data_IF_233609827883
#
_entry.id   IF_233609827883
#
_cell.length_a   1.000
_cell.length_b   1.000
_cell.length_c   1.000
_cell.angle_alpha   90.00
_cell.angle_beta   90.00
_cell.angle_gamma   90.00
#
_symmetry.space_group_name_H-M   'P 1'
#
loop_
_entity.id
_entity.type
_entity.pdbx_description
1 polymer ?
#
# COMPACT_ATOMS: atom_id res chain seq x y z
N UNK A 1 -26.90 7.79 -4.30
CA UNK A 1 -26.44 6.89 -5.48
C UNK A 1 -26.51 5.52 -4.40
N UNK A 2 -27.31 4.78 -4.44
CA UNK A 2 -27.61 3.09 -3.88
C UNK A 2 -26.60 1.91 -4.27
N UNK A 3 -25.93 2.07 -5.08
CA UNK A 3 -24.59 1.17 -5.61
C UNK A 3 -23.51 1.32 -4.61
N UNK A 4 -23.64 2.38 -4.31
CA UNK A 4 -22.28 3.16 -3.77
C UNK A 4 -23.02 2.59 -2.41
N UNK A 5 -23.73 2.66 -1.18
CA UNK A 5 -24.20 2.08 -0.32
C UNK A 5 -24.03 0.85 -0.24
N UNK A 6 -24.35 0.00 -1.05
CA UNK A 6 -24.54 -1.77 -1.48
C UNK A 6 -23.09 -1.72 -1.80
N UNK A 7 -22.12 -1.74 -2.64
CA UNK A 7 -20.90 -2.20 -2.51
C UNK A 7 -19.76 -1.88 -1.72
N UNK A 8 -20.07 -0.36 -0.87
CA UNK A 8 -18.58 0.33 -0.44
C UNK A 8 -18.15 -0.72 1.14
N UNK A 9 -18.80 -1.55 1.63
CA UNK A 9 -18.70 -2.64 2.92
C UNK A 9 -17.94 -3.62 2.03
N UNK A 10 -18.55 -4.24 1.09
CA UNK A 10 -17.59 -4.89 0.69
C UNK A 10 -16.11 -5.48 -0.16
N UNK A 11 -16.30 -4.07 -0.82
CA UNK A 11 -15.27 -3.11 -1.11
C UNK A 11 -14.22 -3.20 -0.27
N UNK A 12 -14.62 -2.36 1.06
CA UNK A 12 -13.86 -2.28 2.11
C UNK A 12 -13.38 -3.48 2.84
N UNK A 13 -14.25 -4.50 2.60
CA UNK A 13 -13.93 -5.85 3.69
C UNK A 13 -13.00 -6.49 2.77
N UNK A 14 -13.33 -6.79 1.49
CA UNK A 14 -12.56 -8.25 0.64
C UNK A 14 -12.02 -7.00 -0.66
N UNK A 15 -11.96 -5.97 -0.92
CA UNK A 15 -12.09 -5.66 -1.88
C UNK A 15 -13.00 -5.68 -3.15
N UNK A 16 -12.63 -5.01 -4.59
CA UNK A 16 -13.38 -5.68 -5.44
C UNK A 16 -12.54 -5.84 -6.33
N UNK A 17 -12.76 -6.78 -7.42
CA UNK A 17 -12.36 -7.46 -8.41
C UNK A 17 -12.56 -6.91 -9.99
N UNK A 18 -11.44 -6.56 -10.66
CA UNK A 18 -11.54 -5.59 -11.29
C UNK A 18 -12.51 -5.60 -12.48
N UNK A 19 -12.64 -6.88 -12.85
CA UNK A 19 -14.02 -7.51 -14.09
C UNK A 19 -15.04 -6.65 -13.06
N UNK A 20 -15.35 -6.99 -11.77
CA UNK A 20 -16.64 -6.96 -10.66
C UNK A 20 -17.06 -5.16 -11.08
N UNK A 21 -15.84 -4.63 -11.09
CA UNK A 21 -15.97 -2.83 -11.02
C UNK A 21 -16.00 -2.72 -12.37
N UNK A 22 -15.40 -2.96 -13.18
CA UNK A 22 -16.07 -2.62 -14.74
C UNK A 22 -17.48 -3.19 -14.83
N UNK A 23 -17.81 -4.16 -14.34
CA UNK A 23 -19.33 -4.75 -14.65
C UNK A 23 -19.86 -3.68 -13.97
N UNK A 24 -20.02 -3.61 -12.46
CA UNK A 24 -20.38 -2.15 -11.95
C UNK A 24 -20.57 -0.99 -12.82
N UNK A 25 -19.20 -0.34 -13.08
CA UNK A 25 -19.59 0.95 -14.08
C UNK A 25 -20.73 0.87 -15.24
N UNK A 26 -20.00 -0.24 -15.97
CA UNK A 26 -21.15 -0.94 -16.94
C UNK A 26 -22.39 -0.61 -16.63
N UNK A 27 -23.22 -1.93 -15.78
CA UNK A 27 -24.26 -0.91 -14.98
C UNK A 27 -24.84 -0.02 -14.86
N UNK A 28 -24.05 0.90 -14.28
CA UNK A 28 -24.03 2.44 -13.66
C UNK A 28 -24.16 3.42 -15.20
N UNK A 29 -23.65 3.21 -16.31
CA UNK A 29 -23.34 3.37 -17.44
C UNK A 29 -24.69 3.49 -18.29
N UNK A 30 -25.24 1.82 -18.50
CA UNK A 30 -26.52 1.78 -18.98
C UNK A 30 -27.73 2.22 -18.21
N UNK A 31 -27.51 2.48 -17.20
CA UNK A 31 -28.73 2.79 -15.95
C UNK A 31 -28.74 4.31 -16.80
N UNK A 32 -28.19 4.90 -16.67
CA UNK A 32 -27.68 6.49 -16.53
C UNK A 32 -27.99 6.72 -18.21
N UNK A 33 -27.73 5.76 -19.01
CA UNK A 33 -28.11 6.44 -21.06
C UNK A 33 -29.10 5.05 -21.09
N UNK A 34 -29.92 4.58 -20.12
CA UNK A 34 -30.94 3.57 -20.69
C UNK A 34 -30.33 2.80 -22.03
N UNK A 35 -29.49 2.06 -22.22
CA UNK A 35 -28.81 1.26 -23.21
C UNK A 35 -28.36 1.68 -24.08
N UNK A 36 -28.15 3.36 -24.45
CA UNK A 36 -28.01 4.60 -25.83
C UNK A 36 -26.54 4.56 -25.32
N UNK A 37 -25.67 4.90 -26.55
CA UNK A 37 -24.72 5.35 -26.27
C UNK A 37 -24.44 6.28 -25.87
N UNK A 38 -23.68 6.72 -24.71
CA UNK A 38 -23.23 7.93 -23.97
C UNK A 38 -22.75 8.98 -24.70
N UNK A 39 -23.85 10.40 -24.77
CA UNK A 39 -23.66 11.88 -25.46
C UNK A 39 -22.31 12.25 -24.93
N UNK A 40 -22.07 12.22 -23.65
CA UNK A 40 -20.99 12.86 -22.69
C UNK A 40 -20.35 12.05 -22.13
N UNK A 41 -18.91 12.46 -22.28
CA UNK A 41 -17.98 11.58 -21.52
C UNK A 41 -17.79 11.41 -19.83
N UNK A 42 -17.56 9.83 -19.72
CA UNK A 42 -17.79 9.66 -18.21
C UNK A 42 -16.53 10.11 -17.46
N UNK A 43 -15.80 11.31 -17.89
CA UNK A 43 -15.05 12.12 -16.98
C UNK A 43 -16.01 13.25 -16.43
N UNK A 44 -16.52 13.51 -17.70
CA UNK A 44 -17.76 15.05 -17.13
C UNK A 44 -18.83 14.93 -16.63
N UNK A 45 -19.24 13.82 -16.67
CA UNK A 45 -20.39 13.18 -15.82
C UNK A 45 -19.98 13.10 -14.67
N UNK A 46 -18.82 12.66 -13.63
CA UNK A 46 -18.15 12.20 -12.87
C UNK A 46 -18.30 14.07 -12.15
N UNK A 47 -17.91 14.93 -12.63
CA UNK A 47 -17.69 16.18 -11.84
C UNK A 47 -18.43 16.73 -11.12
N UNK A 48 -18.13 17.79 -10.30
CA UNK A 48 -19.19 18.01 -9.26
C UNK A 48 -20.68 18.97 -10.39
N UNK A 49 -21.92 19.18 -9.65
CA UNK A 49 -22.67 20.11 -10.52
C UNK A 49 -22.25 21.01 -11.30
N UNK A 50 -21.64 21.90 -10.38
CA UNK A 50 -20.84 22.97 -10.14
C UNK A 50 -20.24 23.66 -11.89
N UNK A 51 -19.50 22.38 -12.05
CA UNK A 51 -18.50 21.96 -12.96
C UNK A 51 -19.13 21.81 -14.38
N UNK A 52 -20.58 21.23 -14.33
CA UNK A 52 -21.79 20.85 -15.24
C UNK A 52 -21.35 19.76 -15.38
N UNK A 53 -20.74 18.68 -14.66
CA UNK A 53 -21.35 17.33 -14.15
C UNK A 53 -22.30 17.21 -13.70
N UNK A 54 -22.50 15.48 -13.04
CA UNK A 54 -23.82 14.79 -12.62
C UNK A 54 -23.59 14.36 -11.00
N UNK A 55 -22.33 15.07 -10.71
CA UNK A 55 -21.90 14.25 -9.31
C UNK A 55 -21.71 12.85 -9.43
N UNK A 56 -21.40 11.84 -10.57
CA UNK A 56 -21.78 10.54 -10.72
C UNK A 56 -20.72 9.95 -9.66
N UNK A 57 -20.92 8.66 -9.09
CA UNK A 57 -19.51 8.08 -8.22
C UNK A 57 -18.95 7.60 -9.08
N UNK A 58 -17.30 7.56 -8.81
CA UNK A 58 -16.36 7.30 -9.47
C UNK A 58 -15.98 6.05 -8.68
N UNK A 59 -16.27 4.60 -9.10
CA UNK A 59 -16.17 3.48 -7.84
C UNK A 59 -14.70 3.19 -8.25
N UNK A 60 -13.66 3.13 -9.48
CA UNK A 60 -12.66 3.00 -8.95
C UNK A 60 -11.75 4.40 -8.33
N UNK A 61 -12.08 5.48 -8.53
CA UNK A 61 -11.70 6.55 -7.27
C UNK A 61 -11.90 6.23 -6.04
N UNK A 62 -12.94 5.47 -5.53
CA UNK A 62 -13.87 5.24 -4.20
C UNK A 62 -12.98 3.88 -4.00
N UNK A 63 -12.32 2.87 -4.78
CA UNK A 63 -11.92 1.85 -4.36
C UNK A 63 -10.49 2.61 -3.86
N UNK A 64 -9.76 3.02 -4.82
CA UNK A 64 -8.83 3.45 -4.78
C UNK A 64 -8.37 4.49 -3.63
N UNK A 65 -9.56 4.97 -3.12
CA UNK A 65 -9.34 5.80 -1.71
C UNK A 65 -9.68 4.66 -0.43
N UNK A 66 -10.43 4.20 -0.75
CA UNK A 66 -10.51 2.62 0.25
C UNK A 66 -9.06 2.18 0.38
N UNK A 67 -8.27 1.74 -0.10
CA UNK A 67 -7.16 1.50 -0.24
C UNK A 67 -5.82 2.46 0.43
N UNK A 68 -5.87 3.64 -0.22
CA UNK A 68 -5.10 4.76 1.03
C UNK A 68 -5.65 4.69 2.41
N UNK A 69 -6.87 4.38 2.42
CA UNK A 69 -7.90 4.36 3.83
C UNK A 69 -6.90 3.37 4.89
N UNK A 70 -6.86 2.19 3.96
CA UNK A 70 -5.93 0.69 4.75
C UNK A 70 -4.67 1.59 4.65
N UNK A 71 -4.05 1.98 3.95
CA UNK A 71 -2.37 2.66 4.04
C UNK A 71 -2.02 3.19 5.04
N UNK A 72 -3.20 4.30 5.18
CA UNK A 72 -2.85 5.27 6.49
C UNK A 72 -2.71 4.87 7.51
N UNK A 73 -4.06 3.58 7.61
CA UNK A 73 -4.28 2.72 9.09
C UNK A 73 -2.80 1.46 8.97
N UNK A 74 -2.02 0.83 7.97
CA UNK A 74 -1.00 -0.05 8.41
C UNK A 74 0.37 1.20 8.78
N UNK A 75 0.27 2.47 7.92
CA UNK A 75 1.50 3.28 8.82
C UNK A 75 1.10 4.06 9.70
N UNK A 76 0.04 3.66 10.96
CA UNK A 76 0.24 3.94 12.13
C UNK A 76 0.88 3.57 13.41
N UNK A 77 2.20 3.96 13.86
CA UNK A 77 2.67 3.14 14.86
C UNK A 77 1.98 3.30 16.25
N UNK A 78 1.77 3.90 16.64
CA UNK A 78 1.39 4.27 18.15
C UNK A 78 -0.04 3.62 18.08
N UNK A 79 -1.00 3.08 18.09
CA UNK A 79 -2.00 2.12 17.97
C UNK A 79 -2.07 0.96 16.67
N UNK A 80 -0.81 0.46 16.56
CA UNK A 80 -1.06 -0.38 15.42
C UNK A 80 -1.95 -1.39 15.71
N UNK A 81 -3.15 -1.71 14.46
CA UNK A 81 -3.79 -2.93 14.66
C UNK A 81 -2.93 -4.19 14.55
N UNK A 82 -3.50 -5.53 15.43
CA UNK A 82 -2.85 -6.45 14.67
C UNK A 82 -2.67 -7.18 13.56
N UNK A 83 -3.40 -6.98 12.72
CA UNK A 83 -3.08 -7.45 11.35
C UNK A 83 -2.11 -7.03 10.09
N UNK A 84 -1.79 -5.30 11.03
CA UNK A 84 -0.55 -5.09 10.31
C UNK A 84 0.72 -5.53 10.68
N UNK A 85 0.58 -6.33 11.84
CA UNK A 85 2.14 -7.46 12.45
C UNK A 85 2.29 -8.36 11.21
N UNK A 86 1.22 -8.93 11.23
CA UNK A 86 0.89 -9.94 10.38
C UNK A 86 1.34 -9.99 8.87
N UNK A 87 0.85 -8.51 8.52
CA UNK A 87 0.96 -7.77 7.25
C UNK A 87 2.67 -7.72 6.87
N UNK A 88 3.44 -7.20 7.98
CA UNK A 88 4.88 -7.08 7.72
C UNK A 88 5.28 -8.21 7.71
N UNK A 89 4.80 -9.45 7.97
CA UNK A 89 5.50 -10.93 8.06
C UNK A 89 5.53 -11.35 6.99
N UNK A 90 4.19 -11.10 6.49
CA UNK A 90 3.66 -11.67 4.94
C UNK A 90 4.92 -10.76 3.92
N UNK A 91 5.11 -9.87 3.89
CA UNK A 91 5.62 -8.91 3.25
C UNK A 91 7.18 -8.86 3.36
N UNK A 92 7.94 -9.10 4.20
CA UNK A 92 8.58 -9.42 4.98
C UNK A 92 9.18 -10.81 4.03
N UNK A 93 8.60 -12.13 4.30
CA UNK A 93 8.51 -13.47 3.23
C UNK A 93 8.65 -13.23 1.36
N UNK A 94 8.47 -11.95 1.05
CA UNK A 94 7.29 -11.58 -0.30
C UNK A 94 8.48 -10.31 -0.90
N UNK A 95 10.07 -10.70 -0.32
CA UNK A 95 11.17 -9.64 -0.80
C UNK A 95 11.52 -10.50 -2.18
N UNK A 96 11.64 -9.95 -3.17
CA UNK A 96 12.87 -10.25 -4.01
C UNK A 96 14.08 -10.04 -3.72
N UNK A 97 14.99 -11.13 -4.30
CA UNK A 97 16.08 -11.40 -4.16
C UNK A 97 17.03 -10.47 -4.76
N UNK A 98 16.39 -9.60 -5.46
CA UNK A 98 17.30 -8.20 -5.90
C UNK A 98 17.54 -7.62 -5.17
N UNK A 99 16.81 -7.50 -3.74
CA UNK A 99 16.75 -6.40 -2.55
C UNK A 99 17.94 -7.06 -1.70
N UNK A 100 18.53 -8.14 -2.06
CA UNK A 100 19.57 -9.16 -0.67
C UNK A 100 19.58 -8.78 0.35
N UNK A 101 17.82 -8.89 1.02
CA UNK A 101 17.67 -9.03 2.51
C UNK A 101 17.42 -10.36 2.78
N UNK A 102 19.25 -11.26 3.58
CA UNK A 102 19.00 -12.65 3.62
C UNK A 102 18.79 -13.17 5.25
N UNK A 103 18.04 -11.61 6.37
CA UNK A 103 17.18 -11.97 7.47
C UNK A 103 15.93 -11.18 7.20
N UNK A 104 14.76 -11.90 7.23
CA UNK A 104 13.60 -11.73 6.99
C UNK A 104 12.93 -11.38 8.20
N UNK A 105 13.32 -11.10 9.25
CA UNK A 105 13.42 -10.92 10.82
C UNK A 105 13.85 -9.57 10.93
N UNK A 106 14.70 -9.19 9.73
CA UNK A 106 15.13 -7.71 10.19
C UNK A 106 14.45 -6.97 9.33
N UNK A 107 13.45 -7.08 8.17
CA UNK A 107 12.58 -6.71 7.51
C UNK A 107 11.13 -6.14 8.17
N UNK A 108 11.61 -5.21 8.81
CA UNK A 108 10.08 -5.19 9.70
C UNK A 108 9.17 -3.99 9.23
N UNK A 109 9.39 -2.85 8.12
CA UNK A 109 8.49 -2.00 7.30
C UNK A 109 8.89 -1.50 6.21
N UNK A 110 8.58 -1.66 5.05
CA UNK A 110 9.10 -1.33 3.48
C UNK A 110 8.92 0.01 3.40
N UNK A 111 8.17 0.82 4.02
CA UNK A 111 8.22 2.24 4.31
C UNK A 111 9.06 3.09 4.67
N UNK A 112 9.79 2.65 5.73
CA UNK A 112 11.04 3.22 6.33
C UNK A 112 12.37 2.48 6.44
N UNK A 113 12.51 1.41 5.78
CA UNK A 113 13.54 -0.05 5.20
C UNK A 113 14.13 0.79 3.91
N UNK A 114 14.61 0.31 3.08
CA UNK A 114 15.39 0.55 2.02
C UNK A 114 15.16 -0.79 0.87
N UNK A 115 14.40 -1.72 1.35
CA UNK A 115 13.58 -3.09 0.39
C UNK A 115 12.31 -2.68 0.08
N UNK A 116 11.63 -3.73 -1.14
CA UNK A 116 10.41 -3.43 -1.12
C UNK A 116 9.71 -4.84 -1.20
N UNK A 117 8.68 -5.13 -0.69
CA UNK A 117 7.73 -6.33 -0.96
C UNK A 117 7.42 -6.73 -2.82
N UNK A 118 7.08 -7.81 -3.28
CA UNK A 118 6.61 -7.86 -4.36
C UNK A 118 5.09 -7.68 -4.40
N UNK A 119 5.11 -6.99 -5.22
CA UNK A 119 3.66 -6.34 -5.84
C UNK A 119 2.59 -7.28 -6.84
N UNK A 120 3.26 -8.03 -7.50
CA UNK A 120 2.64 -8.72 -8.74
C UNK A 120 2.21 -10.10 -8.15
N UNK A 121 1.34 -10.71 -8.65
CA UNK A 121 0.32 -11.80 -8.36
C UNK A 121 1.47 -12.89 -7.99
N UNK A 122 1.59 -13.65 -9.19
CA UNK A 122 2.57 -14.67 -9.33
C UNK A 122 3.70 -14.33 -8.54
N UNK A 123 4.17 -13.58 -7.91
CA UNK A 123 5.60 -13.28 -7.65
C UNK A 123 5.28 -13.06 -6.05
N UNK A 124 4.45 -12.79 -5.68
CA UNK A 124 4.08 -12.33 -4.36
C UNK A 124 3.16 -13.36 -3.37
N UNK A 125 2.90 -13.88 -2.70
CA UNK A 125 2.39 -14.86 -1.78
C UNK A 125 1.32 -13.89 -1.12
N UNK A 126 1.68 -12.35 -0.92
CA UNK A 126 0.66 -11.45 -0.03
C UNK A 126 -0.17 -11.52 -0.72
N UNK A 127 -1.49 -11.26 0.51
CA UNK A 127 -3.05 -11.21 0.07
C UNK A 127 -3.79 -10.02 -1.09
N UNK A 128 -4.44 -10.54 -1.99
CA UNK A 128 -5.05 -9.59 -2.90
C UNK A 128 -4.87 -7.87 -2.65
N UNK A 129 -5.80 -8.04 -1.28
CA UNK A 129 -5.99 -6.77 -0.52
C UNK A 129 -4.24 -5.83 -0.24
N UNK A 130 -3.44 -6.83 0.30
CA UNK A 130 -2.31 -5.98 0.41
C UNK A 130 -1.25 -5.62 -0.89
N UNK A 131 -1.66 -6.52 -1.47
CA UNK A 131 -0.91 -6.05 -3.12
C UNK A 131 -1.61 -5.05 -3.66
N UNK A 132 -2.42 -5.07 -3.58
CA UNK A 132 -3.38 -3.39 -4.00
C UNK A 132 -3.06 -2.19 -3.06
N UNK A 133 -3.32 -2.28 -1.83
CA UNK A 133 -2.91 -1.23 -0.97
C UNK A 133 -1.26 -1.23 -1.29
N UNK A 134 -0.39 -1.64 -1.76
CA UNK A 134 0.92 -1.18 -2.06
C UNK A 134 0.98 -0.61 -3.76
N UNK A 135 0.24 -1.05 -4.66
CA UNK A 135 0.01 -0.67 -5.79
C UNK A 135 -0.21 1.37 -5.59
N UNK A 136 -1.60 1.24 -4.89
CA UNK A 136 -2.02 2.05 -4.55
C UNK A 136 -1.09 3.29 -4.21
N UNK A 137 0.04 2.69 -3.12
CA UNK A 137 0.62 3.52 -2.40
C UNK A 137 1.87 4.31 -3.41
N UNK A 138 2.39 2.44 -4.77
CA UNK A 138 3.12 3.57 -5.94
C UNK A 138 2.39 4.51 -6.41
N UNK A 139 1.19 4.22 -7.08
CA UNK A 139 0.84 4.66 -7.76
C UNK A 139 0.75 6.48 -7.46
N UNK A 140 0.49 6.65 -6.16
CA UNK A 140 -0.07 8.44 -5.58
C UNK A 140 1.38 8.57 -5.01
N UNK A 141 2.58 7.74 -4.95
CA UNK A 141 4.31 8.00 -4.36
C UNK A 141 4.32 8.36 -3.30
N UNK A 142 3.55 7.25 -2.26
CA UNK A 142 3.96 7.61 -1.07
C UNK A 142 5.19 6.76 -0.51
N UNK A 143 5.88 7.92 -0.04
CA UNK A 143 7.01 7.34 0.48
C UNK A 143 7.34 7.96 1.91
N UNK A 144 8.32 8.04 2.55
CA UNK A 144 8.77 8.36 4.05
C UNK A 144 9.68 9.69 4.06
N UNK A 145 8.85 11.33 3.52
CA UNK A 145 9.78 11.97 3.59
C UNK A 145 10.22 13.33 5.00
N UNK A 146 10.72 12.86 5.96
CA UNK A 146 11.62 13.66 6.85
C UNK A 146 12.04 14.96 6.95
N UNK A 147 11.11 16.26 6.91
CA UNK A 147 11.69 17.59 6.86
C UNK A 147 12.56 17.84 8.08
N UNK A 148 12.31 17.09 8.98
CA UNK A 148 12.79 17.39 10.53
C UNK A 148 12.29 16.20 11.34
N UNK A 149 12.94 14.79 11.89
CA UNK A 149 12.03 14.30 12.19
C UNK A 149 12.65 14.41 14.08
N UNK A 150 11.54 14.52 14.49
CA UNK A 150 11.57 14.36 16.19
C UNK A 150 12.78 13.57 16.55
N UNK A 151 13.49 13.51 17.87
CA UNK A 151 14.20 12.40 18.69
C UNK A 151 13.47 11.12 18.78
N UNK A 152 12.35 11.20 19.24
CA UNK A 152 11.36 9.62 19.47
C UNK A 152 11.20 9.14 17.98
N UNK A 153 11.30 9.69 17.31
CA UNK A 153 10.81 8.91 15.82
C UNK A 153 12.79 8.94 15.30
N UNK A 154 13.51 9.33 15.76
CA UNK A 154 14.85 8.75 15.08
C UNK A 154 15.05 7.83 16.02
N UNK A 155 14.89 7.23 17.42
CA UNK A 155 15.01 6.44 17.84
C UNK A 155 14.31 5.54 17.88
N UNK A 156 12.92 5.46 16.99
CA UNK A 156 12.53 4.04 16.38
C UNK A 156 12.62 3.75 15.56
N UNK A 157 13.48 4.33 14.32
CA UNK A 157 13.94 3.73 12.95
C UNK A 157 14.59 3.29 13.08
N UNK A 158 14.40 2.03 12.35
CA UNK A 158 15.31 0.62 12.15
C UNK A 158 16.46 0.86 11.26
N UNK A 159 17.58 0.82 12.65
CA UNK A 159 19.22 0.71 12.15
C UNK A 159 19.36 -0.58 10.77
N UNK A 160 18.85 -1.71 11.64
CA UNK A 160 19.24 -2.52 9.89
C UNK A 160 18.27 -2.06 8.31
N UNK A 161 18.84 -2.25 7.51
CA UNK A 161 18.24 -1.78 6.02
C UNK A 161 17.71 -0.27 6.31
N UNK A 162 18.00 0.78 6.47
CA UNK A 162 17.48 2.16 6.88
C UNK A 162 17.30 2.34 5.54
N UNK A 163 16.59 3.54 5.14
CA UNK A 163 15.97 4.16 4.47
C UNK A 163 17.23 5.04 3.79
N UNK A 164 17.98 5.75 4.35
CA UNK A 164 18.98 6.50 3.72
C UNK A 164 20.23 5.73 3.67
N UNK A 165 20.11 4.08 3.65
CA UNK A 165 21.08 3.42 3.26
C UNK A 165 21.33 2.90 2.10
N UNK A 166 22.63 3.54 1.30
CA UNK A 166 22.93 3.15 -0.46
C UNK A 166 22.57 1.38 -0.53
N UNK A 167 22.10 1.29 -1.20
CA UNK A 167 21.48 -0.22 -1.61
C UNK A 167 23.09 -0.95 -2.44
N UNK A 168 23.96 -0.38 -3.04
CA UNK A 168 25.16 -0.99 -2.57
C UNK A 168 26.18 -0.48 -2.11
N UNK A 169 25.98 -0.25 -0.88
CA UNK A 169 26.70 -0.30 0.49
C UNK A 169 25.45 -1.29 1.50
N UNK A 170 25.14 -2.13 1.16
CA UNK A 170 25.20 -3.63 1.69
C UNK A 170 26.53 -3.73 2.87
N UNK A 171 26.25 -3.50 4.08
CA UNK A 171 27.48 -3.86 4.75
C UNK A 171 27.58 -5.52 4.27
N UNK A 172 29.07 -6.19 4.14
CA UNK A 172 29.17 -7.26 4.02
C UNK A 172 29.41 -7.77 5.12
N UNK A 173 28.43 -8.75 4.90
CA UNK A 173 27.55 -9.47 5.78
C UNK A 173 28.08 -10.90 6.42
N UNK A 174 29.62 -11.10 5.79
CA UNK A 174 30.11 -11.84 6.22
C UNK A 174 31.34 -11.46 7.05
N UNK A 175 31.51 -10.08 7.66
CA UNK A 175 31.80 -9.89 8.84
C UNK A 175 31.38 -10.21 9.92
N UNK A 176 32.21 -11.11 10.94
CA UNK A 176 31.72 -11.65 11.87
C UNK A 176 31.08 -10.70 13.28
N UNK A 177 31.31 -9.55 13.12
CA UNK A 177 30.55 -8.77 13.97
C UNK A 177 29.07 -7.98 13.70
N UNK A 178 28.52 -8.67 12.44
CA UNK A 178 26.81 -8.88 12.17
C UNK A 178 26.04 -9.00 12.98
N UNK A 179 26.55 -10.88 12.80
CA UNK A 179 25.76 -11.55 13.81
C UNK A 179 25.42 -11.11 15.33
N UNK A 180 26.64 -10.58 15.72
CA UNK A 180 27.27 -10.46 16.99
C UNK A 180 26.24 -9.38 17.66
N UNK A 181 26.57 -7.99 16.62
CA UNK A 181 25.54 -6.83 16.91
C UNK A 181 24.32 -7.26 16.86
N UNK A 182 23.22 -7.88 16.26
CA UNK A 182 21.89 -8.03 16.16
C UNK A 182 21.90 -9.45 17.44
N UNK A 183 22.47 -10.46 18.02
CA UNK A 183 21.56 -11.12 18.14
C UNK A 183 22.34 -11.73 19.89
N UNK A 184 23.59 -10.66 19.72
CA UNK A 184 24.10 -10.46 21.43
C UNK A 184 23.94 -8.99 21.69
N UNK A 185 24.30 -7.69 20.96
CA UNK A 185 24.06 -6.73 21.35
C UNK A 185 22.52 -6.07 21.23
N UNK A 186 21.57 -7.09 20.41
CA UNK A 186 20.41 -6.20 20.14
C UNK A 186 20.23 -5.57 20.05
N UNK A 187 20.83 -4.97 18.82
CA UNK A 187 21.09 -3.56 17.92
C UNK A 187 19.59 -3.44 17.22
N UNK A 188 18.41 -2.20 17.60
CA UNK A 188 17.26 -2.96 16.72
C UNK A 188 17.34 -1.54 15.84
N UNK A 189 17.37 -0.20 16.60
CA UNK A 189 17.17 1.33 16.23
C UNK A 189 18.20 2.29 15.82
N UNK A 190 18.17 3.31 14.94
CA UNK A 190 19.39 4.39 15.20
C UNK A 190 19.59 5.26 16.45
#
# INVERSE_FOLDING_TARGET
>A
MEVGGRTQYRARVQGMPADVEKSIEKMVNNFLWNGRVPPVNSAMVKLPTELGGLNLLDIRARNEAIDLMRLKRYLTFEKRPRWVCLGDFLLAQNIPKAHRVHDELLAVNMFTQNWEAAKQAGKSRAPPAVRRMLKTAGKYGITLEPYNPTEEVKDTMPAWHHIAQDRCWAPRRTNVSVPCLRDVHQIETV
#
